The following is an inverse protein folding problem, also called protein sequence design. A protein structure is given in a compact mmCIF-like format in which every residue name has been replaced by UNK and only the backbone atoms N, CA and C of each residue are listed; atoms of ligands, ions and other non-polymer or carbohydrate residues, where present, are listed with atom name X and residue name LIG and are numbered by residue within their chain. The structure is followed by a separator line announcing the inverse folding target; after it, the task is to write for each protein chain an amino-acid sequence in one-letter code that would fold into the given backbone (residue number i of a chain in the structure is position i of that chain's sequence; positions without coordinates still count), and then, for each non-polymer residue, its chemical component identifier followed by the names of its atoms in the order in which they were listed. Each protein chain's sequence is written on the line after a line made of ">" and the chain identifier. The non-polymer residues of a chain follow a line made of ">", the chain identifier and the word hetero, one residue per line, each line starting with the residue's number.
data_IF_537027851035
#
_entry.id   IF_537027851035
#
_cell.length_a   1.000
_cell.length_b   1.000
_cell.length_c   1.000
_cell.angle_alpha   90.00
_cell.angle_beta   90.00
_cell.angle_gamma   90.00
#
_symmetry.space_group_name_H-M   'P 1'
#
loop_
_entity.id
_entity.type
_entity.pdbx_description
1 polymer ?
#
# COMPACT_ATOMS: atom_id res chain seq x y z
N UNK A 1 -0.20 -23.33 15.47
CA UNK A 1 0.54 -21.73 15.77
C UNK A 1 1.62 -21.31 15.11
N UNK A 2 1.93 -20.61 14.33
CA UNK A 2 3.24 -20.00 14.00
C UNK A 2 4.12 -19.44 14.88
N UNK A 3 5.33 -20.09 15.14
CA UNK A 3 6.62 -19.40 16.04
C UNK A 3 6.78 -17.40 15.28
N UNK A 4 7.31 -16.94 16.35
CA UNK A 4 7.71 -15.77 16.57
C UNK A 4 8.39 -15.06 15.24
N UNK A 5 9.75 -16.10 15.08
CA UNK A 5 10.75 -16.57 14.10
C UNK A 5 10.06 -16.42 12.69
N UNK A 6 8.90 -17.13 12.55
CA UNK A 6 8.38 -17.69 11.53
C UNK A 6 7.15 -16.51 11.20
N UNK A 7 6.48 -15.95 11.79
CA UNK A 7 5.29 -14.85 11.55
C UNK A 7 6.17 -13.66 11.21
N UNK A 8 7.39 -12.94 11.67
CA UNK A 8 8.45 -12.17 11.37
C UNK A 8 8.80 -12.61 10.01
N UNK A 9 9.25 -13.72 9.31
CA UNK A 9 9.59 -13.73 7.80
C UNK A 9 8.37 -13.57 7.02
N UNK A 10 6.87 -13.44 6.84
CA UNK A 10 5.95 -13.32 6.79
C UNK A 10 5.10 -12.08 6.73
N UNK A 11 6.06 -11.32 7.71
CA UNK A 11 5.25 -10.07 7.94
C UNK A 11 4.58 -9.09 6.86
N UNK A 12 5.35 -9.05 5.99
CA UNK A 12 5.09 -8.22 4.81
C UNK A 12 3.84 -8.96 3.83
N UNK A 13 3.65 -10.18 3.97
CA UNK A 13 2.67 -10.63 3.80
C UNK A 13 0.54 -10.43 4.29
N UNK A 14 0.86 -9.76 5.11
CA UNK A 14 -0.27 -9.33 5.85
C UNK A 14 -0.36 -7.79 5.61
N UNK A 15 -1.54 -7.22 5.62
CA UNK A 15 -1.98 -5.77 5.62
C UNK A 15 -2.55 -5.37 6.79
N UNK A 16 -3.30 -5.98 7.08
CA UNK A 16 -3.72 -5.94 9.29
C UNK A 16 -3.04 -6.46 9.85
N UNK A 17 -2.63 -6.37 11.28
CA UNK A 17 -2.34 -7.02 12.53
C UNK A 17 -3.52 -7.12 13.47
N UNK A 18 -3.73 -7.53 13.98
CA UNK A 18 -4.86 -8.15 15.30
C UNK A 18 -4.11 -8.56 16.54
N UNK A 19 -3.26 -7.69 17.33
CA UNK A 19 -2.12 -7.67 18.31
C UNK A 19 -2.96 -7.66 19.64
N UNK A 20 -2.56 -8.79 20.52
CA UNK A 20 -2.95 -9.00 22.16
C UNK A 20 -1.77 -8.62 22.54
N UNK A 21 -2.09 -7.39 23.31
CA UNK A 21 -0.64 -7.15 23.91
C UNK A 21 -0.10 -7.49 25.04
N UNK A 22 -0.85 -8.93 25.38
CA UNK A 22 0.15 -9.51 26.28
C UNK A 22 -0.26 -11.10 25.83
N UNK A 23 1.24 -11.04 25.05
CA UNK A 23 0.99 -12.65 24.90
C UNK A 23 2.32 -12.80 25.32
N UNK A 24 2.14 -14.89 25.50
CA UNK A 24 2.96 -15.66 25.75
C UNK A 24 4.36 -15.21 24.98
N UNK A 25 5.55 -14.49 25.85
CA UNK A 25 7.11 -14.99 25.23
C UNK A 25 7.23 -13.35 24.43
N UNK A 26 6.49 -12.33 24.18
CA UNK A 26 6.29 -11.49 23.16
C UNK A 26 5.69 -10.50 23.92
N UNK A 27 5.84 -9.55 24.05
CA UNK A 27 4.89 -8.05 24.28
C UNK A 27 4.43 -7.95 22.85
N UNK A 28 3.16 -7.59 23.05
CA UNK A 28 2.47 -7.50 21.33
C UNK A 28 2.88 -5.71 21.21
N UNK A 29 3.59 -5.39 22.08
CA UNK A 29 3.97 -3.48 21.65
C UNK A 29 5.30 -3.48 21.27
N UNK A 30 6.37 -4.34 21.59
CA UNK A 30 7.53 -4.99 20.93
C UNK A 30 7.45 -5.44 19.98
N UNK A 31 6.41 -6.28 19.28
CA UNK A 31 5.89 -6.42 17.84
C UNK A 31 5.74 -5.64 17.09
N UNK A 32 4.15 -4.87 17.60
CA UNK A 32 3.79 -3.51 17.05
C UNK A 32 5.07 -2.45 16.45
N UNK A 33 5.78 -2.20 17.16
CA UNK A 33 7.40 -1.21 16.99
C UNK A 33 8.17 -1.80 16.03
N UNK A 34 8.06 -3.28 15.58
CA UNK A 34 8.89 -3.64 14.89
C UNK A 34 8.16 -3.83 13.18
N UNK A 35 7.18 -4.07 13.57
CA UNK A 35 6.27 -3.90 12.21
C UNK A 35 6.12 -2.34 11.85
N UNK A 36 5.90 -1.37 12.76
CA UNK A 36 5.72 0.16 12.72
C UNK A 36 6.95 0.77 11.91
N UNK A 37 8.10 0.16 12.48
CA UNK A 37 9.59 0.51 11.90
C UNK A 37 10.06 0.28 10.57
N UNK A 38 9.52 -1.28 10.45
CA UNK A 38 9.90 -1.74 8.81
C UNK A 38 8.72 -1.24 7.70
N UNK A 39 7.55 -0.80 8.16
CA UNK A 39 6.44 -1.01 7.16
C UNK A 39 5.58 0.54 7.58
N UNK A 40 6.33 1.65 8.28
CA UNK A 40 5.55 2.61 8.56
C UNK A 40 4.22 2.28 8.57
N UNK A 41 3.24 3.16 8.26
CA UNK A 41 1.54 3.56 8.20
C UNK A 41 1.09 2.43 7.04
N UNK A 42 2.20 1.86 6.26
CA UNK A 42 1.96 0.98 5.25
C UNK A 42 1.03 -0.44 5.98
N UNK A 43 0.62 -0.68 7.20
CA UNK A 43 0.48 -1.92 8.00
C UNK A 43 -0.68 -1.53 8.85
N UNK A 44 -1.71 -1.90 9.12
CA UNK A 44 -2.66 -1.69 9.75
C UNK A 44 -2.39 -2.66 11.41
N UNK A 45 -2.76 -2.05 12.85
CA UNK A 45 -2.56 -2.47 13.92
C UNK A 45 -3.60 -2.21 14.64
N UNK A 46 -4.30 -3.33 15.30
CA UNK A 46 -5.39 -3.18 15.88
C UNK A 46 -4.68 -4.17 17.30
N UNK A 47 -4.77 -3.23 18.73
CA UNK A 47 -4.78 -3.81 19.43
C UNK A 47 -5.77 -4.58 20.40
N UNK A 48 -5.88 -5.60 21.01
CA UNK A 48 -6.98 -6.35 21.61
C UNK A 48 -5.78 -6.19 23.01
N UNK A 49 -6.81 -5.63 24.25
CA UNK A 49 -6.38 -5.83 25.59
C UNK A 49 -7.36 -5.59 26.45
N UNK A 50 -7.03 -6.01 28.01
CA UNK A 50 -7.42 -6.24 29.29
C UNK A 50 -7.13 -4.76 29.72
N UNK A 51 -6.42 -4.35 29.03
CA UNK A 51 -5.56 -2.98 29.69
C UNK A 51 -5.47 -1.75 29.17
N UNK A 52 -6.70 -1.05 29.69
CA UNK A 52 -6.97 0.26 28.77
C UNK A 52 -5.89 1.47 29.03
N UNK A 53 -5.43 1.18 30.03
CA UNK A 53 -3.99 2.12 30.44
C UNK A 53 -2.93 2.14 29.68
N UNK A 54 -2.86 1.14 28.74
CA UNK A 54 -1.68 0.81 27.50
C UNK A 54 -1.84 1.91 26.41
N UNK A 55 -2.93 2.43 26.48
CA UNK A 55 -3.67 3.25 25.09
C UNK A 55 -2.38 4.24 24.79
N UNK A 56 -2.19 4.74 25.61
CA UNK A 56 -0.80 6.04 25.08
C UNK A 56 0.34 5.26 24.43
N UNK A 57 0.61 3.78 24.97
CA UNK A 57 1.66 3.55 23.84
C UNK A 57 1.58 2.76 23.03
N UNK A 58 0.21 2.88 22.37
CA UNK A 58 -0.11 2.46 21.22
C UNK A 58 -0.49 3.30 20.02
N UNK A 59 0.11 4.91 20.44
CA UNK A 59 0.08 6.18 20.10
C UNK A 59 1.69 6.16 19.07
N UNK A 60 2.83 5.11 19.89
CA UNK A 60 4.01 5.42 19.62
C UNK A 60 3.95 4.47 17.42
N UNK A 61 3.06 3.78 17.72
CA UNK A 61 3.39 2.74 16.73
C UNK A 61 2.47 3.61 15.90
N UNK A 62 1.17 4.14 16.17
CA UNK A 62 -0.09 4.87 15.17
C UNK A 62 -0.72 3.93 15.21
N UNK A 63 -1.63 3.30 15.86
CA UNK A 63 -2.52 1.85 16.15
C UNK A 63 -3.59 2.47 15.46
N UNK A 64 -3.86 2.10 14.61
CA UNK A 64 -5.62 2.07 13.97
C UNK A 64 -6.61 2.08 14.34
N UNK A 65 -6.33 1.14 15.85
CA UNK A 65 -7.87 0.40 16.54
C UNK A 65 -7.36 0.31 18.01
N UNK A 66 -7.92 0.46 18.99
CA UNK A 66 -7.53 0.02 20.26
C UNK A 66 -9.10 -0.73 20.79
N UNK A 67 -8.75 -2.28 20.61
CA UNK A 67 -10.60 -2.11 21.45
C UNK A 67 -10.15 -2.87 22.99
N UNK A 68 -10.63 -2.93 23.84
CA UNK A 68 -10.46 -3.35 25.25
C UNK A 68 -11.54 -4.57 25.84
N UNK A 69 -11.00 -5.58 26.19
CA UNK A 69 -11.37 -7.02 26.56
C UNK A 69 -12.50 -6.72 27.66
N UNK A 70 -13.95 -7.67 27.58
CA UNK A 70 -14.47 -8.48 26.66
C UNK A 70 -14.95 -7.92 24.96
N UNK A 71 -14.63 -8.48 24.45
CA UNK A 71 -14.90 -8.15 22.89
C UNK A 71 -16.05 -9.36 22.11
N UNK A 72 -16.98 -8.66 21.62
CA UNK A 72 -18.23 -9.57 20.69
C UNK A 72 -17.48 -9.33 19.32
N UNK A 73 -17.73 -10.63 18.68
CA UNK A 73 -17.47 -10.32 17.54
C UNK A 73 -17.91 -10.01 16.31
N UNK A 74 -19.07 -9.25 16.64
CA UNK A 74 -19.40 -8.00 16.28
C UNK A 74 -18.84 -6.50 16.13
N UNK A 75 -17.96 -6.35 17.01
CA UNK A 75 -16.92 -5.54 17.07
C UNK A 75 -16.29 -5.51 16.54
N UNK A 76 -15.43 -6.77 16.66
CA UNK A 76 -14.20 -7.28 15.70
C UNK A 76 -14.19 -6.79 14.30
N UNK A 77 -15.69 -7.59 13.63
CA UNK A 77 -16.05 -7.31 11.95
C UNK A 77 -15.76 -5.87 11.53
N UNK A 78 -17.04 -5.08 12.60
CA UNK A 78 -17.06 -3.81 12.84
C UNK A 78 -15.62 -2.87 12.26
N UNK A 79 -15.02 -3.21 12.79
CA UNK A 79 -13.33 -2.66 13.10
C UNK A 79 -12.33 -3.04 12.05
N UNK A 80 -12.77 -4.35 11.56
CA UNK A 80 -11.79 -4.93 10.42
C UNK A 80 -12.53 -4.15 9.14
N UNK A 81 -13.81 -4.31 8.96
CA UNK A 81 -14.66 -3.74 8.10
C UNK A 81 -14.20 -1.85 7.81
N UNK A 82 -14.31 -1.16 8.91
CA UNK A 82 -13.77 0.13 9.05
C UNK A 82 -12.45 0.25 8.48
N UNK A 83 -11.46 -0.52 8.76
CA UNK A 83 -9.90 -0.39 8.09
C UNK A 83 -10.44 -0.70 6.90
N UNK A 84 -10.72 -1.98 6.43
CA UNK A 84 -10.76 -2.27 4.38
C UNK A 84 -11.29 -0.86 3.93
N UNK A 85 -12.61 -0.11 4.62
CA UNK A 85 -13.11 0.69 3.93
C UNK A 85 -12.08 2.24 4.16
N UNK A 86 -11.52 2.19 4.92
CA UNK A 86 -10.39 3.56 5.24
C UNK A 86 -9.25 3.70 4.31
N UNK A 87 -8.57 2.03 4.17
CA UNK A 87 -7.63 1.22 3.19
C UNK A 87 -8.09 1.78 1.91
N UNK A 88 -9.18 1.62 1.64
CA UNK A 88 -9.64 1.66 0.06
C UNK A 88 -9.83 3.21 0.29
N UNK A 89 -10.42 3.94 1.03
CA UNK A 89 -10.44 5.20 0.60
C UNK A 89 -9.31 5.54 0.57
N UNK A 90 -8.04 5.73 1.40
CA UNK A 90 -6.77 6.13 1.20
C UNK A 90 -5.86 5.70 -0.31
N UNK A 91 -6.30 4.83 -1.12
CA UNK A 91 -6.40 4.99 -2.16
C UNK A 91 -6.48 5.67 -3.47
N UNK A 92 -7.58 6.73 -3.10
CA UNK A 92 -8.09 7.57 -4.14
C UNK A 92 -7.11 8.80 -3.85
N UNK A 93 -7.29 9.23 -5.53
CA UNK A 93 -6.62 10.07 -5.70
C UNK A 93 -7.36 11.22 -6.60
N UNK A 94 -7.11 12.75 -6.12
CA UNK A 94 -7.94 13.56 -5.96
C UNK A 94 -6.80 14.46 -7.45
N UNK A 95 -7.59 14.76 -8.43
CA UNK A 95 -6.79 15.56 -9.81
C UNK A 95 -7.64 16.55 -10.21
N UNK A 96 -6.74 17.87 -10.12
CA UNK A 96 -7.69 18.95 -10.96
C UNK A 96 -7.27 18.54 -12.15
N UNK A 97 -8.89 19.04 -13.16
CA UNK A 97 -8.78 18.59 -14.48
C UNK A 97 -9.53 19.97 -14.65
N UNK A 98 -8.83 20.89 -15.55
CA UNK A 98 -9.13 22.62 -15.47
C UNK A 98 -9.66 22.86 -14.60
N UNK A 99 -10.74 23.21 -13.99
CA UNK A 99 -11.14 24.06 -12.66
C UNK A 99 -11.99 22.52 -12.07
N UNK A 100 -12.27 21.46 -12.10
CA UNK A 100 -12.76 20.39 -11.73
C UNK A 100 -11.88 19.68 -11.06
N UNK A 101 -12.68 18.67 -10.19
CA UNK A 101 -11.86 17.95 -9.32
C UNK A 101 -12.53 16.60 -9.72
N UNK A 102 -11.63 15.62 -10.02
CA UNK A 102 -11.76 14.35 -9.87
C UNK A 102 -11.19 13.28 -9.26
N UNK A 103 -12.04 12.29 -8.92
CA UNK A 103 -11.67 11.48 -7.43
C UNK A 103 -10.91 10.08 -8.32
N UNK A 104 -9.92 9.52 -8.50
CA UNK A 104 -9.63 8.37 -9.08
C UNK A 104 -8.97 7.70 -7.99
N UNK A 105 -9.36 6.13 -7.94
CA UNK A 105 -9.10 5.20 -7.36
C UNK A 105 -7.53 4.64 -8.07
N UNK A 106 -6.92 4.65 -6.79
CA UNK A 106 -5.42 3.96 -7.47
C UNK A 106 -5.54 2.42 -8.00
N UNK A 107 -6.12 1.89 -7.84
CA UNK A 107 -6.30 0.56 -8.17
C UNK A 107 -6.70 -0.15 -9.76
N UNK A 108 -7.58 1.63 -10.17
CA UNK A 108 -8.15 1.46 -11.79
C UNK A 108 -7.01 1.83 -12.65
N UNK A 109 -5.87 2.59 -11.70
CA UNK A 109 -4.50 3.19 -12.52
C UNK A 109 -3.60 2.07 -13.33
N UNK A 110 -3.59 1.94 -14.51
CA UNK A 110 -2.70 0.96 -15.16
C UNK A 110 -1.51 1.14 -15.10
N UNK A 111 -1.11 2.87 -15.47
CA UNK A 111 0.01 3.08 -15.71
C UNK A 111 -0.28 4.85 -15.94
N UNK A 112 1.28 5.95 -16.27
CA UNK A 112 1.03 7.24 -16.12
C UNK A 112 2.06 7.36 -17.22
N UNK A 113 2.22 8.19 -17.89
CA UNK A 113 2.72 8.60 -18.66
C UNK A 113 3.81 10.46 -18.47
N UNK A 114 4.31 10.35 -18.37
CA UNK A 114 5.05 12.33 -18.64
C UNK A 114 5.27 12.83 -19.95
N UNK A 115 4.53 13.27 -20.47
CA UNK A 115 4.70 14.37 -21.94
C UNK A 115 4.15 15.59 -21.69
N UNK A 116 6.42 16.00 -22.08
CA UNK A 116 5.48 17.55 -21.99
C UNK A 116 5.75 18.64 -20.76
N UNK A 117 4.40 18.81 -20.58
CA UNK A 117 4.29 19.87 -19.01
C UNK A 117 2.99 18.96 -18.51
N UNK A 118 2.67 17.65 -19.04
CA UNK A 118 1.30 17.16 -18.17
C UNK A 118 1.74 16.24 -18.06
N UNK A 119 1.05 14.87 -17.43
CA UNK A 119 0.66 13.53 -16.78
C UNK A 119 -0.43 13.09 -17.74
N UNK A 120 -0.10 11.54 -18.74
CA UNK A 120 -1.64 10.98 -18.57
C UNK A 120 -1.72 10.15 -17.64
N UNK A 121 -2.89 9.87 -17.49
CA UNK A 121 -3.04 8.81 -16.88
C UNK A 121 -3.80 7.64 -17.49
N UNK A 122 -3.76 6.45 -17.94
CA UNK A 122 -4.34 5.39 -18.41
C UNK A 122 -4.94 4.62 -17.10
N UNK A 123 -6.27 4.82 -17.49
CA UNK A 123 -6.98 3.60 -17.07
C UNK A 123 -7.48 2.28 -17.69
N UNK A 124 -8.12 1.66 -17.12
CA UNK A 124 -8.44 0.67 -18.39
C UNK A 124 -8.97 0.66 -19.78
N UNK A 125 -9.68 1.75 -19.94
CA UNK A 125 -10.89 2.13 -21.13
C UNK A 125 -11.10 3.79 -21.41
N UNK A 126 -9.39 4.30 -20.45
CA UNK A 126 -9.78 5.80 -20.34
C UNK A 126 -8.40 6.33 -19.97
N UNK A 127 -8.24 7.82 -20.50
CA UNK A 127 -7.27 8.16 -20.27
C UNK A 127 -6.95 9.68 -20.26
N UNK A 128 -6.96 10.24 -18.70
CA UNK A 128 -6.90 11.44 -18.48
C UNK A 128 -6.02 12.49 -18.36
N UNK A 129 -5.77 13.59 -18.87
CA UNK A 129 -4.86 14.69 -18.98
C UNK A 129 -4.19 15.49 -17.69
N UNK A 130 -3.70 15.72 -16.96
CA UNK A 130 -3.64 16.69 -16.14
C UNK A 130 -1.77 17.37 -15.99
N UNK A 131 -2.01 18.48 -15.65
CA UNK A 131 -0.99 19.69 -15.31
C UNK A 131 -0.34 19.04 -13.98
N UNK A 132 -0.34 17.65 -13.60
CA UNK A 132 0.80 17.87 -12.06
C UNK A 132 2.14 16.72 -13.09
N UNK A 133 3.24 16.76 -12.20
CA UNK A 133 4.34 15.91 -12.82
C UNK A 133 4.15 14.28 -12.25
N UNK A 134 4.95 13.40 -13.00
CA UNK A 134 4.71 12.52 -12.32
C UNK A 134 5.33 12.30 -11.77
N UNK A 135 6.65 12.96 -10.97
CA UNK A 135 7.77 12.40 -9.69
C UNK A 135 6.29 12.91 -8.43
N UNK A 136 5.33 13.79 -9.01
CA UNK A 136 4.58 14.33 -7.36
C UNK A 136 3.43 13.09 -7.50
N UNK A 137 3.30 12.18 -8.71
CA UNK A 137 2.89 10.78 -8.17
C UNK A 137 2.87 9.67 -7.80
N UNK A 138 4.46 9.50 -8.36
CA UNK A 138 5.44 8.84 -7.73
C UNK A 138 5.41 8.87 -6.23
N UNK A 139 6.10 10.43 -5.79
CA UNK A 139 5.63 10.04 -4.28
C UNK A 139 4.45 9.85 -3.38
N UNK A 140 3.74 10.33 -3.78
CA UNK A 140 1.61 10.34 -3.38
C UNK A 140 1.72 8.21 -3.59
N UNK A 141 2.32 8.15 -4.71
CA UNK A 141 1.80 6.40 -4.93
C UNK A 141 2.77 5.67 -4.26
N UNK A 142 4.29 5.72 -3.78
CA UNK A 142 5.60 4.87 -3.30
C UNK A 142 4.53 3.67 -2.43
N UNK A 143 2.96 3.91 -1.94
CA UNK A 143 3.02 2.84 -0.84
C UNK A 143 1.81 2.11 -1.23
N UNK A 144 1.36 2.22 -2.93
CA UNK A 144 0.33 1.86 -3.65
C UNK A 144 0.65 0.88 -4.80
N UNK A 145 2.09 0.49 -4.71
CA UNK A 145 2.43 -0.59 -5.46
C UNK A 145 2.68 0.43 -6.79
N UNK A 146 3.08 1.69 -7.00
CA UNK A 146 3.67 2.20 -8.37
C UNK A 146 4.92 2.17 -8.26
N UNK A 147 5.91 2.09 -9.65
CA UNK A 147 7.31 1.95 -9.72
C UNK A 147 7.33 3.04 -10.78
N UNK A 148 8.76 3.76 -10.53
CA UNK A 148 9.06 4.42 -11.88
C UNK A 148 10.17 3.54 -12.47
N UNK A 149 9.15 2.79 -13.90
CA UNK A 149 10.22 1.58 -14.38
C UNK A 149 10.56 2.97 -15.67
N UNK A 150 10.55 4.25 -15.99
CA UNK A 150 11.34 5.09 -16.60
C UNK A 150 10.87 6.16 -16.73
N UNK A 151 11.87 7.09 -17.21
CA UNK A 151 12.02 8.55 -16.47
C UNK A 151 10.49 9.30 -17.03
N UNK A 152 9.73 8.29 -18.22
CA UNK A 152 8.48 8.91 -18.45
C UNK A 152 7.69 8.30 -17.95
N UNK A 153 7.93 7.24 -17.52
CA UNK A 153 6.49 6.16 -16.91
C UNK A 153 6.53 5.40 -15.05
N UNK A 154 5.83 5.95 -14.99
CA UNK A 154 5.25 5.36 -13.60
C UNK A 154 4.27 3.96 -13.81
N UNK A 155 4.40 3.14 -13.48
CA UNK A 155 3.87 1.55 -13.77
C UNK A 155 2.95 1.11 -11.98
N UNK A 156 1.77 0.48 -12.45
CA UNK A 156 1.21 -0.52 -11.15
C UNK A 156 1.77 -1.31 -11.44
N UNK A 157 2.26 -1.58 -10.90
CA UNK A 157 3.08 -3.27 -10.44
C UNK A 157 1.75 -4.39 -9.98
N UNK A 158 0.59 -4.25 -9.82
CA UNK A 158 -0.28 -5.41 -9.53
C UNK A 158 -1.16 -4.87 -10.87
N UNK A 159 -1.12 -4.65 -12.49
CA UNK A 159 -1.64 -4.54 -13.26
C UNK A 159 -0.23 -5.04 -14.35
N UNK A 160 1.03 -5.59 -13.79
CA UNK A 160 1.82 -6.23 -15.04
C UNK A 160 1.46 -7.51 -14.77
N UNK A 161 1.32 -8.18 -15.77
CA UNK A 161 0.72 -9.70 -16.87
C UNK A 161 2.18 -10.13 -17.11
N UNK A 162 3.03 -9.76 -17.68
CA UNK A 162 4.71 -10.54 -17.69
C UNK A 162 5.60 -8.88 -18.29
N UNK A 163 7.17 -9.28 -17.88
CA UNK A 163 7.61 -8.46 -18.78
C UNK A 163 9.04 -9.35 -18.60
N UNK A 164 10.55 -8.76 -19.39
CA UNK A 164 11.39 -8.91 -19.71
C UNK A 164 12.51 -8.07 -19.40
N UNK A 165 13.61 -7.72 -19.83
CA UNK A 165 14.78 -7.00 -19.66
C UNK A 165 14.74 -5.18 -20.12
N UNK A 166 13.59 -5.40 -21.30
CA UNK A 166 13.22 -4.47 -21.95
C UNK A 166 11.97 -3.64 -22.21
N UNK A 167 10.56 -4.86 -21.46
CA UNK A 167 10.06 -4.69 -21.98
C UNK A 167 8.65 -4.87 -20.60
N UNK A 168 7.46 -4.13 -19.82
CA UNK A 168 6.93 -4.56 -19.26
C UNK A 168 5.47 -4.54 -19.88
N UNK A 169 4.72 -5.89 -20.18
CA UNK A 169 3.23 -5.71 -20.54
C UNK A 169 2.30 -5.96 -19.51
N UNK A 170 1.22 -5.02 -19.88
CA UNK A 170 0.18 -4.78 -18.65
C UNK A 170 -1.11 -5.13 -18.71
N UNK A 171 -1.96 -5.72 -17.77
CA UNK A 171 -3.33 -6.73 -18.06
C UNK A 171 -3.47 -6.23 -19.38
N UNK A 172 -4.31 -5.33 -19.53
CA UNK A 172 -4.69 -4.31 -20.83
C UNK A 172 -3.79 -4.55 -21.91
N UNK A 173 -2.88 -5.20 -22.11
CA UNK A 173 -2.32 -5.56 -23.25
C UNK A 173 -0.96 -4.12 -23.42
N UNK A 174 -0.90 -3.41 -23.04
CA UNK A 174 0.00 -2.04 -23.38
C UNK A 174 1.61 -2.33 -23.14
N UNK A 175 2.44 -1.87 -23.57
CA UNK A 175 3.99 -2.24 -23.78
C UNK A 175 4.74 -0.84 -23.01
N UNK A 176 5.32 -1.03 -22.29
CA UNK A 176 6.17 -0.06 -21.43
C UNK A 176 7.59 -0.16 -21.17
N UNK A 177 8.09 0.50 -21.66
CA UNK A 177 9.84 0.51 -21.73
C UNK A 177 10.19 0.30 -20.45
N UNK A 178 11.08 0.00 -20.28
CA UNK A 178 12.10 -0.66 -19.12
C UNK A 178 13.21 0.15 -19.12
N UNK A 179 13.44 0.95 -18.22
CA UNK A 179 14.99 1.61 -18.32
C UNK A 179 16.25 0.66 -17.51
N UNK A 180 16.86 0.55 -18.50
CA UNK A 180 18.15 -0.83 -17.72
C UNK A 180 18.67 -0.32 -16.23
N UNK A 181 18.73 1.06 -16.03
CA UNK A 181 18.83 1.14 -14.61
C UNK A 181 17.73 0.88 -13.58
N UNK A 182 16.46 0.25 -14.67
CA UNK A 182 15.53 0.49 -13.13
C UNK A 182 15.19 -0.86 -13.41
N UNK A 183 15.65 -1.61 -14.21
CA UNK A 183 15.36 -3.17 -13.94
C UNK A 183 15.65 -4.36 -12.72
N UNK A 184 16.12 -3.84 -12.25
CA UNK A 184 16.90 -4.91 -11.65
C UNK A 184 15.79 -4.52 -10.22
N UNK A 185 15.64 -3.30 -9.66
CA UNK A 185 14.76 -2.27 -8.80
C UNK A 185 13.65 -3.26 -8.90
N UNK A 186 13.64 -2.88 -10.17
CA UNK A 186 11.29 -3.43 -10.77
C UNK A 186 11.43 -5.07 -10.41
N UNK A 187 12.55 -5.88 -10.46
CA UNK A 187 12.27 -6.97 -10.69
C UNK A 187 12.04 -7.39 -9.23
N UNK A 188 12.82 -6.96 -8.30
CA UNK A 188 12.74 -7.26 -6.72
C UNK A 188 11.39 -6.30 -6.70
N UNK A 189 11.06 -5.36 -6.67
CA UNK A 189 10.05 -5.13 -6.17
C UNK A 189 8.52 -6.28 -6.70
N UNK A 190 8.72 -6.31 -8.16
CA UNK A 190 7.60 -6.99 -8.67
C UNK A 190 7.53 -8.74 -7.82
N UNK A 191 8.84 -9.18 -7.79
CA UNK A 191 9.14 -10.78 -6.72
C UNK A 191 8.55 -10.15 -5.53
N UNK A 192 8.31 -9.33 -4.41
CA UNK A 192 8.03 -9.05 -3.23
C UNK A 192 6.24 -8.83 -3.27
N UNK A 193 5.73 -8.32 -4.45
CA UNK A 193 4.46 -7.76 -5.17
C UNK A 193 3.22 -9.27 -5.22
N UNK A 194 4.17 -10.61 -5.68
CA UNK A 194 3.58 -11.38 -5.89
C UNK A 194 3.62 -12.74 -4.59
N UNK A 195 4.29 -12.57 -3.89
CA UNK A 195 4.43 -13.01 -2.45
C UNK A 195 3.40 -13.21 -1.48
#
# INVERSE_FOLDING_TARGET
>A
FLSYESLMRQIGDFDLFIIDYKMPGINGMEFAKKVYSEFGTGKGLIFITAYPEIVYEAFEVRAYRFLVKPLSKEKIIETVNEYIKDLASSRKLTIRIDDEFNILNADDIYYMEAARKYTYIYLKDDCIKCRRTITSFENELSDYGFFRIHRSYLVNINKVKKFDSRICILENGEKIFISQKKYDEFCQLYLESIK
#
